data_IF_728092458826
#
_entry.id   IF_728092458826
#
_cell.length_a   1.000
_cell.length_b   1.000
_cell.length_c   1.000
_cell.angle_alpha   90.00
_cell.angle_beta   90.00
_cell.angle_gamma   90.00
#
_symmetry.space_group_name_H-M   'P 1'
#
loop_
_entity.id
_entity.type
_entity.pdbx_description
1 polymer ?
#
# COMPACT_ATOMS: atom_id res chain seq x y z
N UNK A 1 12.73 7.95 10.59
CA UNK A 1 12.62 6.81 10.55
C UNK A 1 12.50 7.12 8.56
N UNK A 2 13.05 6.01 8.40
CA UNK A 2 13.26 5.66 6.44
C UNK A 2 11.26 5.57 6.25
N UNK A 3 11.07 6.18 5.30
CA UNK A 3 9.68 5.95 4.12
C UNK A 3 9.76 4.58 3.60
N UNK A 4 9.26 3.70 4.27
CA UNK A 4 9.36 2.30 3.14
C UNK A 4 9.03 2.55 1.82
N UNK A 5 7.78 3.60 2.01
CA UNK A 5 6.98 3.60 0.57
C UNK A 5 7.29 4.59 -0.55
N UNK A 6 8.12 5.31 0.59
CA UNK A 6 9.11 6.39 -0.60
C UNK A 6 10.20 5.48 -1.37
N UNK A 7 10.56 4.61 -1.06
CA UNK A 7 11.78 3.99 -0.71
C UNK A 7 11.79 3.08 -2.16
N UNK A 8 10.57 2.71 -2.01
CA UNK A 8 9.69 1.51 -2.90
C UNK A 8 9.67 2.57 -4.18
N UNK A 9 8.43 3.53 -4.39
CA UNK A 9 8.93 4.43 -5.49
C UNK A 9 9.82 5.31 -6.10
N UNK A 10 10.86 4.84 -5.21
CA UNK A 10 12.65 5.78 -5.97
C UNK A 10 13.11 4.65 -6.59
N UNK A 11 12.39 3.10 -5.87
CA UNK A 11 12.85 1.71 -6.98
C UNK A 11 12.06 1.26 -8.08
N UNK A 12 10.65 2.00 -8.12
CA UNK A 12 9.37 1.00 -8.77
C UNK A 12 8.52 2.38 -9.11
N UNK A 13 7.77 2.49 -10.02
CA UNK A 13 6.74 3.55 -10.09
C UNK A 13 5.68 3.38 -9.79
N UNK A 14 5.20 1.90 -9.57
CA UNK A 14 3.59 1.57 -9.24
C UNK A 14 4.29 0.36 -7.63
N UNK A 15 3.47 0.78 -6.52
CA UNK A 15 3.38 -0.04 -5.49
C UNK A 15 1.80 -0.49 -5.34
N UNK A 16 1.72 -2.14 -5.04
CA UNK A 16 0.55 -2.56 -4.92
C UNK A 16 0.38 -2.95 -3.76
N UNK A 17 -1.38 -2.65 -3.13
CA UNK A 17 -1.90 -3.21 -1.56
C UNK A 17 -1.19 -4.85 -1.38
N UNK A 18 -1.74 -5.46 -1.98
CA UNK A 18 -0.95 -7.02 -1.85
C UNK A 18 0.48 -7.04 -1.94
N UNK A 19 1.27 -6.93 -3.10
CA UNK A 19 2.25 -7.14 -3.11
C UNK A 19 3.18 -6.20 -2.11
N UNK A 20 3.26 -5.26 -1.66
CA UNK A 20 4.01 -4.30 -1.54
C UNK A 20 3.69 -4.11 -0.06
N UNK A 21 2.65 -3.49 -0.30
CA UNK A 21 1.85 -2.39 1.41
C UNK A 21 1.54 -3.80 2.49
N UNK A 22 1.34 -4.49 2.43
CA UNK A 22 1.07 -5.79 3.15
C UNK A 22 1.78 -6.53 3.64
N UNK A 23 3.05 -7.17 2.62
CA UNK A 23 3.74 -7.39 3.31
C UNK A 23 4.99 -6.34 4.61
N UNK A 24 4.68 -5.13 3.82
CA UNK A 24 5.21 -4.17 4.87
C UNK A 24 4.62 -3.85 6.05
N UNK A 25 3.50 -3.73 6.40
CA UNK A 25 2.73 -3.86 7.78
C UNK A 25 2.68 -5.13 8.34
N UNK A 26 2.68 -6.03 7.85
CA UNK A 26 3.10 -7.56 8.31
C UNK A 26 4.56 -7.65 8.93
N UNK A 27 5.42 -6.67 8.31
CA UNK A 27 6.88 -6.99 8.70
C UNK A 27 6.61 -6.02 10.30
N UNK A 28 6.30 -5.08 9.49
CA UNK A 28 5.65 -3.82 11.06
C UNK A 28 5.15 -4.39 12.39
N UNK A 29 4.17 -5.32 12.30
CA UNK A 29 2.92 -5.92 12.93
C UNK A 29 3.45 -6.71 13.49
N UNK A 30 4.58 -7.63 12.98
CA UNK A 30 5.07 -8.86 13.36
C UNK A 30 4.95 -9.05 14.67
N UNK A 31 4.60 -10.50 14.82
CA UNK A 31 3.94 -10.63 16.43
C UNK A 31 3.11 -10.62 17.26
N UNK A 32 1.82 -9.50 16.70
CA UNK A 32 0.98 -9.15 17.42
C UNK A 32 -0.12 -9.86 16.47
N UNK A 33 -1.11 -9.67 17.59
CA UNK A 33 -2.41 -10.68 16.90
C UNK A 33 -3.44 -9.87 16.61
N UNK A 34 -3.73 -9.76 15.03
CA UNK A 34 -4.12 -8.87 13.86
C UNK A 34 -5.79 -8.87 14.84
N UNK A 35 -6.19 -7.66 14.57
CA UNK A 35 -8.09 -7.46 15.38
C UNK A 35 -7.52 -5.89 15.05
N UNK A 36 -9.00 -5.27 15.71
CA UNK A 36 -9.86 -4.29 15.20
C UNK A 36 -8.54 -3.07 15.94
N UNK A 37 -7.75 -3.08 16.55
CA UNK A 37 -6.90 -2.01 17.03
C UNK A 37 -5.16 -2.24 16.34
N UNK A 38 -4.68 -3.63 15.90
CA UNK A 38 -4.04 -3.70 15.01
C UNK A 38 -3.93 -2.94 13.76
N UNK A 39 -5.50 -3.32 12.93
CA UNK A 39 -6.07 -2.79 11.70
C UNK A 39 -6.30 -1.07 11.27
N UNK A 40 -6.26 -0.89 13.02
CA UNK A 40 -6.47 1.06 12.80
C UNK A 40 -4.89 1.44 13.18
N UNK A 41 -4.39 0.60 13.90
CA UNK A 41 -2.63 1.03 13.67
C UNK A 41 -2.23 1.13 12.45
N UNK A 42 -2.53 -0.38 11.40
CA UNK A 42 -1.71 -0.11 10.15
C UNK A 42 -2.16 0.54 9.09
N UNK A 43 -3.83 1.14 9.25
CA UNK A 43 -4.07 2.35 8.89
C UNK A 43 -3.51 3.48 9.00
N UNK A 44 -3.47 3.73 10.24
CA UNK A 44 -2.77 5.24 10.66
C UNK A 44 -0.85 4.90 10.29
N UNK A 45 -0.61 4.08 9.93
CA UNK A 45 1.18 3.92 9.88
C UNK A 45 1.19 3.71 8.07
N UNK A 46 0.57 3.01 7.49
CA UNK A 46 -0.06 3.30 5.76
C UNK A 46 -0.06 4.84 5.72
N UNK A 47 -0.94 5.64 6.41
CA UNK A 47 -1.02 6.65 6.03
C UNK A 47 -0.23 7.75 6.45
N UNK A 48 0.69 7.53 7.37
CA UNK A 48 2.08 8.43 7.58
C UNK A 48 3.29 8.12 6.66
N UNK A 49 2.97 6.67 5.89
CA UNK A 49 4.28 6.62 5.06
C UNK A 49 3.29 7.25 4.01
N UNK A 50 2.39 7.45 2.94
CA UNK A 50 1.79 8.23 2.15
C UNK A 50 1.87 9.70 2.26
N UNK A 51 1.85 10.23 3.24
CA UNK A 51 2.12 11.32 3.66
C UNK A 51 3.61 12.20 3.72
N UNK A 52 4.15 10.75 3.44
CA UNK A 52 6.03 11.65 3.76
C UNK A 52 6.21 11.01 1.84
N UNK A 53 5.54 10.46 1.37
CA UNK A 53 5.59 10.11 0.28
C UNK A 53 4.89 11.56 -0.71
N UNK A 54 4.03 12.15 -0.40
CA UNK A 54 3.41 13.67 -0.93
C UNK A 54 4.01 14.51 -0.36
N UNK A 55 4.67 14.87 0.97
CA UNK A 55 5.92 15.68 1.26
C UNK A 55 6.70 15.68 0.51
N UNK A 56 7.45 14.19 0.00
CA UNK A 56 8.76 14.44 -1.18
C UNK A 56 7.68 15.12 -2.41
N UNK A 57 6.76 15.33 -2.74
CA UNK A 57 6.27 15.73 -4.01
C UNK A 57 6.33 14.63 -4.91
N UNK A 58 5.49 13.51 -4.66
CA UNK A 58 5.40 12.50 -5.49
C UNK A 58 4.05 12.47 -5.35
N UNK A 59 3.34 12.84 -6.56
CA UNK A 59 2.12 12.53 -6.99
C UNK A 59 1.74 11.45 -6.99
N UNK A 60 0.90 10.70 -6.85
CA UNK A 60 0.67 9.07 -6.95
C UNK A 60 -1.17 8.97 -7.36
N UNK A 61 -1.38 8.13 -7.52
CA UNK A 61 -3.04 7.54 -8.35
C UNK A 61 -3.48 6.07 -7.42
N UNK A 62 -4.34 5.93 -7.02
CA UNK A 62 -4.64 4.48 -6.50
C UNK A 62 -5.68 3.88 -7.73
N UNK A 63 -5.07 2.49 -8.37
CA UNK A 63 -5.74 2.40 -9.79
C UNK A 63 -5.87 0.63 -9.46
N UNK A 64 -7.41 0.16 -9.38
CA UNK A 64 -7.88 -1.51 -9.05
C UNK A 64 -7.06 -1.59 -10.06
N UNK A 65 -6.97 -3.47 -9.66
CA UNK A 65 -6.69 -4.24 -10.47
C UNK A 65 -7.82 -5.29 -10.37
N UNK A 66 -8.69 -5.67 -11.85
CA UNK A 66 -9.05 -6.57 -11.83
C UNK A 66 -8.80 -7.66 -11.95
N UNK A 67 -9.26 -8.98 -11.07
CA UNK A 67 -9.30 -10.21 -11.39
C UNK A 67 -10.42 -11.36 -11.80
N UNK A 68 -10.08 -12.33 -11.28
CA UNK A 68 -11.38 -13.40 -10.98
C UNK A 68 -11.55 -13.73 -10.22
N UNK A 69 -12.37 -13.26 -9.39
CA UNK A 69 -13.42 -14.11 -8.09
C UNK A 69 -14.49 -15.34 -8.21
N UNK A 70 -15.19 -15.53 -7.49
CA UNK A 70 -15.38 -17.21 -7.61
C UNK A 70 -16.60 -16.88 -8.29
N UNK A 71 -17.15 -18.33 -8.97
CA UNK A 71 -17.87 -18.39 -10.18
C UNK A 71 -17.58 -17.24 -11.17
N UNK A 72 -16.29 -17.10 -11.82
CA UNK A 72 -15.49 -16.79 -13.12
C UNK A 72 -15.84 -14.92 -12.84
N UNK A 73 -16.74 -14.49 -11.27
CA UNK A 73 -16.65 -13.33 -11.43
C UNK A 73 -16.22 -12.37 -11.52
N UNK A 74 -16.22 -10.57 -12.35
CA UNK A 74 -14.66 -10.13 -12.06
C UNK A 74 -14.77 -9.18 -10.98
N UNK A 75 -13.86 -9.00 -9.97
CA UNK A 75 -13.41 -8.74 -8.81
C UNK A 75 -12.67 -7.86 -8.78
N UNK A 76 -12.24 -6.45 -7.85
CA UNK A 76 -11.01 -5.95 -7.62
C UNK A 76 -10.39 -6.69 -6.47
N UNK A 77 -8.86 -7.32 -7.64
CA UNK A 77 -7.86 -8.11 -6.49
C UNK A 77 -6.91 -7.16 -5.41
N UNK A 78 -6.95 -6.36 -6.12
CA UNK A 78 -5.54 -5.53 -5.54
C UNK A 78 -6.17 -3.75 -5.70
N UNK A 79 -5.38 -3.01 -5.30
CA UNK A 79 -5.68 -1.27 -5.85
C UNK A 79 -3.75 -1.12 -5.86
N UNK A 80 -2.93 -0.90 -7.05
CA UNK A 80 -1.99 -0.07 -6.67
C UNK A 80 -2.00 1.05 -7.07
N UNK A 81 -1.29 1.82 -5.96
CA UNK A 81 -0.60 2.95 -6.23
C UNK A 81 0.81 3.22 -7.56
N UNK A 82 0.20 4.23 -8.12
CA UNK A 82 1.32 4.43 -9.14
C UNK A 82 1.41 5.94 -9.34
N UNK A 83 2.93 6.13 -9.55
CA UNK A 83 3.18 7.71 -9.61
C UNK A 83 3.08 8.33 -10.64
N UNK A 84 2.58 9.40 -10.81
CA UNK A 84 2.23 10.32 -11.60
C UNK A 84 3.38 11.24 -12.05
N UNK A 85 4.38 10.98 -13.14
CA UNK A 85 4.88 12.43 -13.29
C UNK A 85 4.44 13.14 -14.39
N UNK A 86 4.49 14.38 -13.65
CA UNK A 86 3.99 16.25 -14.76
C UNK A 86 5.04 16.42 -16.04
#
# INVERSE_FOLDING_TARGET
MENKLLELFEKQDTVSMNDDIFPLVEEEFAGQVMGNEVYELAHQYIGQLLWGVYAAGISFIASPVFGSGDFGKMVVTDVVYEKVTV
#
